data_IF_952543968507
#
_entry.id   IF_952543968507
#
_cell.length_a   1.000
_cell.length_b   1.000
_cell.length_c   1.000
_cell.angle_alpha   90.00
_cell.angle_beta   90.00
_cell.angle_gamma   90.00
#
_symmetry.space_group_name_H-M   'P 1'
#
loop_
_entity.id
_entity.type
_entity.pdbx_description
1 polymer ?
#
# COMPACT_ATOMS: atom_id res chain seq x y z
N UNK A 1 -2.23 7.81 -10.74
CA UNK A 1 -1.59 9.40 -10.14
C UNK A 1 -3.00 9.92 -9.77
N UNK A 2 -3.14 10.77 -8.46
CA UNK A 2 -4.40 11.41 -8.06
C UNK A 2 -4.02 12.97 -7.79
N UNK A 3 -4.80 13.53 -8.74
CA UNK A 3 -3.94 15.18 -8.33
C UNK A 3 -4.87 15.83 -7.03
N UNK A 4 -6.38 15.10 -6.72
CA UNK A 4 -7.14 15.54 -5.29
C UNK A 4 -5.98 14.68 -4.19
N UNK A 5 -5.12 13.86 -4.18
CA UNK A 5 -4.12 13.27 -2.73
C UNK A 5 -2.97 13.99 -3.04
N UNK A 6 -2.81 14.89 -3.73
CA UNK A 6 -1.47 16.17 -3.68
C UNK A 6 -1.83 17.07 -3.15
N UNK A 7 -2.93 17.31 -3.67
CA UNK A 7 -3.54 18.85 -3.12
C UNK A 7 -4.08 18.21 -1.35
N UNK A 8 -4.69 17.31 -0.90
CA UNK A 8 -5.28 17.24 0.52
C UNK A 8 -3.57 16.93 0.89
N UNK A 9 -2.93 16.48 0.53
CA UNK A 9 -1.04 16.53 1.13
C UNK A 9 -0.18 17.69 1.60
N UNK A 10 -0.31 18.60 0.54
CA UNK A 10 -0.20 20.23 0.54
C UNK A 10 -1.04 21.05 1.53
N UNK A 11 -2.21 20.97 1.89
CA UNK A 11 -3.57 20.63 3.14
C UNK A 11 -2.99 20.99 4.09
N UNK A 12 -2.76 19.28 4.14
CA UNK A 12 -2.60 18.51 5.42
C UNK A 12 -1.09 19.15 6.13
N UNK A 13 -0.31 19.63 5.50
CA UNK A 13 1.12 19.91 5.87
C UNK A 13 1.24 21.47 6.14
N UNK A 14 0.24 22.35 5.57
CA UNK A 14 0.22 23.31 6.05
C UNK A 14 -0.41 23.43 7.18
N UNK A 15 -1.75 22.52 7.85
CA UNK A 15 -2.33 22.67 8.95
C UNK A 15 -1.14 21.66 9.87
N UNK A 16 -0.60 21.23 9.79
CA UNK A 16 0.26 21.04 11.21
C UNK A 16 1.88 21.44 11.18
N UNK A 17 1.78 23.05 10.14
CA UNK A 17 3.15 23.66 10.22
C UNK A 17 4.34 22.94 9.45
N UNK A 18 4.09 22.21 8.90
CA UNK A 18 5.40 21.41 8.45
C UNK A 18 5.64 21.43 6.59
N UNK A 19 5.01 22.69 6.23
CA UNK A 19 5.26 22.77 4.74
C UNK A 19 6.38 22.85 4.42
N UNK A 20 7.32 23.56 5.48
CA UNK A 20 8.90 24.34 4.45
C UNK A 20 9.66 23.08 4.68
N UNK A 21 9.11 21.73 5.19
CA UNK A 21 9.98 20.78 5.73
C UNK A 21 9.88 19.46 4.56
N UNK A 22 8.25 19.61 3.91
CA UNK A 22 7.64 18.48 3.02
C UNK A 22 7.56 18.92 1.79
N UNK A 23 7.70 18.46 0.74
CA UNK A 23 7.42 18.90 -0.33
C UNK A 23 6.70 17.65 -1.26
N UNK A 24 5.61 17.90 -1.63
CA UNK A 24 4.73 17.02 -2.56
C UNK A 24 4.42 16.96 -4.60
N UNK A 25 4.84 16.16 -5.08
CA UNK A 25 4.59 16.65 -6.21
C UNK A 25 3.83 15.67 -7.14
N UNK A 26 3.08 16.44 -7.75
CA UNK A 26 2.08 15.67 -8.78
C UNK A 26 2.74 15.12 -10.07
N UNK A 27 2.55 13.90 -9.95
CA UNK A 27 3.62 13.23 -11.25
C UNK A 27 3.50 11.69 -10.92
N UNK A 28 4.06 11.23 -11.79
CA UNK A 28 4.67 9.69 -12.16
C UNK A 28 5.81 9.27 -11.67
N UNK A 29 5.82 8.06 -10.88
CA UNK A 29 7.44 8.04 -9.96
C UNK A 29 8.13 6.60 -10.74
N UNK A 30 7.13 6.21 -11.13
CA UNK A 30 8.16 5.63 -12.59
C UNK A 30 9.23 5.97 -13.10
N UNK A 31 10.42 5.74 -12.65
CA UNK A 31 11.72 5.30 -13.10
C UNK A 31 12.41 7.25 -12.51
N UNK A 32 11.38 7.42 -11.28
CA UNK A 32 11.88 8.79 -10.62
C UNK A 32 13.36 8.34 -9.49
N UNK A 33 14.43 9.25 -9.60
CA UNK A 33 15.50 9.15 -9.60
C UNK A 33 15.83 10.58 -9.47
N UNK A 34 15.90 10.77 -7.70
CA UNK A 34 16.52 11.76 -7.13
C UNK A 34 17.67 13.05 -7.55
N UNK A 35 18.07 14.52 -7.67
CA UNK A 35 19.37 14.69 -7.74
C UNK A 35 20.24 14.40 -6.49
N UNK A 36 19.32 15.01 -5.33
CA UNK A 36 19.83 14.62 -3.86
C UNK A 36 19.42 13.24 -3.38
N UNK A 37 20.78 12.66 -3.13
CA UNK A 37 20.19 11.06 -1.80
C UNK A 37 19.91 11.51 -0.90
N UNK A 38 18.67 10.02 -0.63
CA UNK A 38 18.38 10.29 1.11
C UNK A 38 18.66 9.60 2.21
N UNK A 39 18.33 9.47 3.44
CA UNK A 39 18.50 8.46 3.90
C UNK A 39 17.26 7.47 4.05
N UNK A 40 16.50 7.90 3.84
CA UNK A 40 15.26 6.44 3.92
C UNK A 40 14.78 6.81 2.62
N UNK A 41 14.06 5.52 1.63
CA UNK A 41 13.45 5.93 0.28
C UNK A 41 12.28 5.07 0.65
N UNK A 42 11.30 5.31 0.51
CA UNK A 42 9.94 4.61 0.82
C UNK A 42 9.26 4.25 -0.56
N UNK A 43 8.62 3.57 -0.67
CA UNK A 43 7.72 2.50 -1.72
C UNK A 43 6.55 1.80 -0.86
N UNK A 44 5.06 2.55 -0.03
CA UNK A 44 4.40 2.30 0.94
C UNK A 44 2.84 1.71 -0.13
N UNK A 45 3.10 0.36 -0.83
CA UNK A 45 1.34 0.21 -1.14
C UNK A 45 1.23 0.41 -2.71
N UNK A 46 2.47 0.60 -2.89
CA UNK A 46 2.79 1.62 -4.93
C UNK A 46 3.89 0.76 -5.71
N UNK A 47 4.61 -0.56 -5.05
CA UNK A 47 5.72 -1.28 -5.83
C UNK A 47 5.26 -1.78 -6.87
N UNK A 48 3.82 -1.76 -7.77
CA UNK A 48 3.59 -2.01 -9.18
C UNK A 48 4.06 -0.97 -9.90
N UNK A 49 4.33 0.22 -9.80
CA UNK A 49 5.19 1.37 -10.16
C UNK A 49 6.61 1.21 -10.61
N UNK A 50 7.27 0.31 -10.37
CA UNK A 50 8.26 -0.08 -10.73
C UNK A 50 8.51 -1.84 -10.41
N UNK A 51 7.13 -2.15 -11.42
CA UNK A 51 7.06 -3.84 -11.97
C UNK A 51 6.66 -5.08 -10.68
N UNK A 52 6.29 -4.51 -9.10
CA UNK A 52 6.53 -5.08 -8.60
C UNK A 52 7.75 -4.68 -7.23
N UNK A 53 7.93 -6.01 -6.30
CA UNK A 53 8.90 -5.53 -5.24
C UNK A 53 10.02 -5.65 -5.57
N UNK A 54 10.92 -5.99 -6.38
CA UNK A 54 12.54 -6.38 -6.76
C UNK A 54 12.69 -4.95 -7.86
N UNK A 55 11.76 -4.72 -9.15
CA UNK A 55 12.28 -3.17 -9.21
C UNK A 55 12.20 -2.43 -8.44
N UNK A 56 11.64 -2.02 -7.60
CA UNK A 56 10.82 -1.02 -6.82
C UNK A 56 12.50 -0.96 -5.49
N UNK A 57 12.96 -1.66 -5.36
CA UNK A 57 13.65 -1.62 -4.64
C UNK A 57 14.93 -1.53 -5.49
N UNK A 58 15.50 -1.88 -6.75
CA UNK A 58 16.19 -1.40 -7.64
C UNK A 58 16.30 0.10 -7.42
N UNK A 59 14.91 0.66 -7.93
CA UNK A 59 14.36 2.16 -8.27
C UNK A 59 14.72 2.63 -7.08
N UNK A 60 14.68 2.41 -5.57
CA UNK A 60 14.96 3.30 -4.65
C UNK A 60 16.16 3.17 -3.95
N UNK A 61 17.22 2.38 -4.26
CA UNK A 61 18.12 2.17 -4.15
C UNK A 61 19.02 3.08 -4.79
N UNK A 62 18.72 3.09 -5.92
CA UNK A 62 19.43 4.57 -6.57
C UNK A 62 19.35 5.53 -6.34
N UNK A 63 18.38 5.90 -5.09
CA UNK A 63 18.04 7.40 -4.70
C UNK A 63 18.78 7.00 -3.21
N UNK A 64 19.71 6.56 -2.69
CA UNK A 64 19.73 5.78 -1.38
C UNK A 64 21.24 6.22 -0.95
N UNK A 65 21.17 6.73 0.36
CA UNK A 65 22.80 7.27 0.54
C UNK A 65 23.11 5.75 1.12
N UNK A 66 25.08 6.04 1.28
CA UNK A 66 25.34 4.98 1.73
C UNK A 66 24.96 4.14 3.24
N UNK A 67 24.43 2.95 3.50
CA UNK A 67 24.01 3.05 4.83
C UNK A 67 22.58 3.47 5.13
N UNK A 68 21.79 4.14 4.00
CA UNK A 68 20.46 4.23 4.07
C UNK A 68 19.02 3.14 4.46
N UNK A 69 18.28 3.76 4.10
CA UNK A 69 17.12 2.53 4.69
C UNK A 69 15.94 2.65 3.13
N UNK A 70 15.45 1.40 3.04
CA UNK A 70 14.57 1.46 2.13
C UNK A 70 13.60 0.73 2.58
N UNK A 71 12.45 1.31 2.67
CA UNK A 71 11.32 1.05 3.13
C UNK A 71 10.01 0.32 2.12
N UNK A 72 9.82 -0.86 2.13
CA UNK A 72 8.49 -1.15 0.91
C UNK A 72 7.50 -2.21 2.10
N UNK A 73 6.47 -1.28 1.42
CA UNK A 73 4.73 -1.28 2.13
C UNK A 73 4.27 -2.57 1.52
N UNK A 74 4.04 -3.79 1.85
CA UNK A 74 3.68 -4.70 0.85
C UNK A 74 2.80 -5.57 1.44
N UNK A 75 1.42 -6.01 0.82
CA UNK A 75 0.46 -7.23 1.31
C UNK A 75 1.55 -8.70 1.24
N UNK A 76 0.55 -9.52 2.11
CA UNK A 76 1.34 -11.14 1.89
C UNK A 76 0.31 -11.85 3.09
N UNK A 77 0.50 -13.12 2.58
CA UNK A 77 -0.89 -14.08 3.65
C UNK A 77 -0.47 -14.27 4.75
N UNK A 78 -1.43 -13.38 5.64
CA UNK A 78 -1.75 -13.69 6.70
C UNK A 78 -2.06 -15.14 7.00
N UNK A 79 -3.00 -15.93 6.53
CA UNK A 79 -2.80 -17.34 6.02
C UNK A 79 -3.35 -17.79 4.92
N UNK A 80 -2.57 -18.67 4.51
CA UNK A 80 -2.28 -19.71 3.16
C UNK A 80 -4.05 -19.29 3.01
N UNK A 81 -4.93 -18.77 1.50
CA UNK A 81 -6.02 -19.06 0.78
C UNK A 81 -6.11 -20.55 0.97
N UNK A 82 -6.96 -21.07 1.31
CA UNK A 82 -7.50 -22.50 0.86
C UNK A 82 -7.83 -22.30 -0.50
N UNK A 83 -8.16 -21.64 -0.98
CA UNK A 83 -8.48 -21.63 -2.94
C UNK A 83 -8.55 -20.59 -3.52
N UNK A 84 -7.92 -20.82 -4.45
CA UNK A 84 -8.08 -19.24 -5.52
C UNK A 84 -9.07 -18.27 -5.28
N UNK A 85 -10.52 -18.89 -5.56
CA UNK A 85 -11.62 -17.81 -4.88
C UNK A 85 -11.49 -17.01 -3.72
N UNK A 86 -10.89 -17.88 -2.72
CA UNK A 86 -10.45 -16.70 -1.42
C UNK A 86 -9.47 -16.28 -1.73
N UNK A 87 -8.57 -16.23 -2.57
CA UNK A 87 -7.67 -15.13 -3.11
C UNK A 87 -8.14 -14.26 -3.75
N UNK A 88 -9.04 -14.42 -4.53
CA UNK A 88 -9.63 -13.23 -5.21
C UNK A 88 -10.58 -12.55 -4.52
N UNK A 89 -11.33 -13.42 -3.39
CA UNK A 89 -12.14 -12.51 -2.12
C UNK A 89 -11.16 -12.07 -1.27
N UNK A 90 -10.01 -11.88 -1.80
CA UNK A 90 -9.12 -11.09 -1.05
C UNK A 90 -8.37 -9.69 -2.35
N UNK A 91 -8.89 -9.93 -3.55
CA UNK A 91 -9.02 -9.03 -4.23
C UNK A 91 -7.55 -9.61 -4.91
N UNK A 92 -6.87 -10.51 -4.75
CA UNK A 92 -5.65 -10.62 -5.53
C UNK A 92 -6.25 -11.90 -6.66
N UNK A 93 -5.48 -11.00 -7.74
CA UNK A 93 -5.17 -12.36 -9.24
C UNK A 93 -5.50 -13.74 -8.58
N UNK A 94 -3.81 -14.35 -7.78
CA UNK A 94 -3.87 -15.88 -7.37
C UNK A 94 -3.11 -15.63 -6.15
N UNK A 95 -3.39 -17.09 -5.34
CA UNK A 95 -2.88 -17.31 -4.68
C UNK A 95 -1.11 -16.96 -4.38
N UNK A 96 -0.55 -17.42 -5.63
CA UNK A 96 0.77 -16.92 -6.05
C UNK A 96 1.00 -15.63 -5.76
N UNK A 97 0.45 -14.75 -6.12
CA UNK A 97 0.50 -13.31 -5.54
C UNK A 97 1.21 -13.00 -4.76
N UNK A 98 1.17 -13.36 -3.75
CA UNK A 98 1.79 -12.91 -2.66
C UNK A 98 2.11 -14.32 -1.84
N UNK A 99 3.30 -14.16 -0.89
CA UNK A 99 3.68 -15.12 -0.17
C UNK A 99 3.33 -14.78 1.36
N UNK A 100 3.32 -16.24 1.77
CA UNK A 100 3.50 -16.14 3.27
C UNK A 100 4.48 -15.39 4.15
N UNK A 101 4.65 -14.05 4.99
CA UNK A 101 5.05 -13.44 5.90
C UNK A 101 6.87 -13.88 5.85
N UNK A 102 6.89 -15.50 6.29
CA UNK A 102 8.36 -15.76 6.69
C UNK A 102 8.94 -16.15 5.10
N UNK A 103 7.97 -16.29 3.98
CA UNK A 103 8.84 -16.37 3.09
C UNK A 103 8.81 -15.17 2.15
N UNK A 104 8.49 -14.00 2.47
CA UNK A 104 8.17 -12.88 2.21
C UNK A 104 9.88 -11.88 2.59
N UNK A 105 10.08 -12.48 3.96
CA UNK A 105 11.34 -11.97 5.01
C UNK A 105 12.22 -12.49 4.26
N UNK A 106 12.36 -14.01 3.64
CA UNK A 106 13.38 -14.65 3.25
C UNK A 106 13.65 -13.96 1.69
N UNK A 107 12.84 -13.78 0.97
CA UNK A 107 12.58 -13.11 -0.28
C UNK A 107 13.77 -11.71 -0.31
N UNK A 108 13.98 -11.00 0.55
CA UNK A 108 14.49 -9.64 0.80
C UNK A 108 16.22 -10.02 0.97
N UNK A 109 16.15 -11.18 2.15
CA UNK A 109 17.64 -11.46 2.00
C UNK A 109 17.98 -12.34 1.00
N UNK A 110 17.28 -12.78 -0.09
CA UNK A 110 17.92 -13.28 -1.24
C UNK A 110 17.93 -12.31 -2.69
N UNK A 111 17.72 -10.97 -2.43
CA UNK A 111 18.08 -9.75 -2.91
C UNK A 111 19.39 -9.25 -2.23
N UNK A 112 20.37 -9.35 -1.55
CA UNK A 112 20.85 -8.57 -0.44
C UNK A 112 20.63 -7.93 0.36
N UNK A 113 19.35 -8.03 0.70
CA UNK A 113 18.75 -7.06 2.18
C UNK A 113 18.42 -7.50 3.12
N UNK A 114 19.00 -7.34 4.24
CA UNK A 114 18.90 -7.61 5.78
C UNK A 114 17.51 -6.42 5.96
N UNK A 115 16.11 -7.49 6.31
CA UNK A 115 15.06 -7.03 7.02
C UNK A 115 15.24 -6.38 8.60
N UNK A 116 16.03 -5.25 9.13
CA UNK A 116 16.19 -4.76 9.68
C UNK A 116 14.97 -3.81 10.87
N UNK A 117 13.47 -3.79 10.14
CA UNK A 117 12.25 -3.57 11.42
C UNK A 117 11.01 -3.72 10.40
N UNK A 118 9.74 -4.31 11.06
CA UNK A 118 8.75 -4.54 10.17
C UNK A 118 7.56 -3.50 11.45
N UNK A 119 6.41 -2.97 10.90
CA UNK A 119 5.24 -2.91 11.77
C UNK A 119 4.53 -3.78 10.54
N UNK A 120 4.10 -4.40 10.94
CA UNK A 120 2.49 -5.29 11.08
C UNK A 120 1.17 -4.56 11.16
N UNK A 121 0.37 -4.58 9.61
CA UNK A 121 -1.06 -4.46 10.29
C UNK A 121 -2.12 -5.50 11.00
N UNK A 122 -2.54 -5.67 12.05
CA UNK A 122 -3.44 -6.29 12.64
C UNK A 122 -4.94 -6.05 12.14
N UNK A 123 -5.85 -6.72 11.99
CA UNK A 123 -7.15 -7.03 11.83
C UNK A 123 -7.27 -5.35 11.80
N UNK A 124 -6.96 -4.76 13.24
CA UNK A 124 -7.75 -3.28 13.71
C UNK A 124 -7.55 -2.13 12.30
N UNK A 125 -5.79 -2.28 12.52
CA UNK A 125 -5.72 -1.67 10.89
C UNK A 125 -6.22 -1.64 9.83
N UNK A 126 -6.62 -3.03 9.49
CA UNK A 126 -7.48 -3.34 8.20
C UNK A 126 -8.76 -2.48 8.50
N UNK A 127 -9.41 -3.06 9.72
CA UNK A 127 -10.50 -2.32 9.43
C UNK A 127 -11.07 -0.87 9.74
N UNK A 128 -9.92 -0.02 10.20
CA UNK A 128 -10.06 1.55 9.71
C UNK A 128 -9.97 1.69 7.96
N UNK A 129 -8.96 1.05 7.71
CA UNK A 129 -8.53 1.03 5.97
C UNK A 129 -10.26 0.75 5.68
N UNK A 130 -10.53 0.06 5.39
CA UNK A 130 -11.61 -0.45 4.63
C UNK A 130 -12.93 -0.23 5.18
N UNK A 131 -13.23 -0.01 6.33
CA UNK A 131 -14.63 0.54 7.07
C UNK A 131 -14.53 1.95 6.87
N UNK A 132 -13.13 2.98 6.61
CA UNK A 132 -13.69 4.08 6.41
C UNK A 132 -14.14 4.79 5.07
N UNK A 133 -14.11 3.59 3.98
CA UNK A 133 -14.58 3.56 3.04
C UNK A 133 -15.86 3.75 2.33
N UNK A 134 -16.81 2.39 3.90
CA UNK A 134 -17.75 2.44 3.75
C UNK A 134 -18.71 3.61 4.04
N UNK A 135 -18.40 4.65 4.90
CA UNK A 135 -18.95 5.72 4.99
C UNK A 135 -19.00 7.04 4.19
N UNK A 136 -17.67 6.70 3.68
CA UNK A 136 -17.32 7.78 2.64
C UNK A 136 -18.59 7.55 0.92
N UNK A 137 -18.43 6.45 0.97
CA UNK A 137 -19.37 5.84 -0.17
C UNK A 137 -20.82 6.17 -0.02
N UNK A 138 -21.34 5.63 1.42
CA UNK A 138 -22.25 6.08 1.95
C UNK A 138 -22.82 7.66 2.14
N UNK A 139 -22.28 8.45 2.62
CA UNK A 139 -22.24 9.97 2.76
C UNK A 139 -22.16 10.48 1.33
N UNK A 140 -21.40 9.90 -0.21
CA UNK A 140 -21.09 10.32 -1.18
C UNK A 140 -22.37 9.73 -2.03
N UNK A 141 -23.18 8.85 -1.91
CA UNK A 141 -24.24 8.72 -2.68
C UNK A 141 -25.60 9.48 -2.26
N UNK A 142 -25.60 9.47 -0.96
CA UNK A 142 -26.50 10.80 -0.34
C UNK A 142 -26.43 12.29 -1.02
N UNK A 143 -25.16 12.87 -1.46
CA UNK A 143 -25.02 13.96 -2.04
C UNK A 143 -25.41 13.45 -4.02
N UNK A 144 -24.69 12.19 -4.28
CA UNK A 144 -24.86 12.49 -5.90
C UNK A 144 -25.86 11.15 -6.28
N UNK A 145 -27.03 11.39 -5.88
CA UNK A 145 -27.59 10.02 -5.96
C UNK A 145 -28.33 9.93 -7.87
N UNK A 146 -27.79 10.20 -8.59
CA UNK A 146 -28.24 10.58 -10.25
C UNK A 146 -26.93 10.55 -11.28
N UNK A 147 -26.11 10.10 -10.21
CA UNK A 147 -24.27 10.33 -10.54
C UNK A 147 -23.90 8.92 -11.53
N UNK A 148 -23.42 8.68 -12.63
CA UNK A 148 -23.52 7.27 -13.30
C UNK A 148 -22.74 6.21 -12.35
N UNK A 149 -21.95 6.69 -11.57
CA UNK A 149 -21.43 5.25 -10.73
C UNK A 149 -22.19 5.10 -9.55
N UNK A 150 -23.29 6.05 -9.74
CA UNK A 150 -23.94 5.48 -7.95
C UNK A 150 -24.96 4.37 -8.23
N UNK A 151 -24.75 3.61 -9.06
CA UNK A 151 -25.23 1.87 -9.11
C UNK A 151 -24.05 1.56 -8.46
N UNK A 152 -22.78 1.39 -9.35
CA UNK A 152 -21.94 0.76 -8.64
C UNK A 152 -21.46 0.98 -7.34
N UNK A 153 -21.30 1.92 -7.09
CA UNK A 153 -21.05 2.85 -5.62
C UNK A 153 -21.59 1.86 -4.93
N UNK A 154 -23.13 1.64 -5.04
CA UNK A 154 -24.09 0.85 -4.13
C UNK A 154 -23.76 -0.42 -4.26
N UNK A 155 -23.82 -1.05 -4.96
CA UNK A 155 -23.27 -2.34 -5.67
C UNK A 155 -21.97 -2.99 -4.09
N UNK A 156 -21.07 -1.97 -4.42
CA UNK A 156 -20.25 -2.13 -3.24
C UNK A 156 -20.28 -1.91 -1.95
N UNK A 157 -20.72 -1.01 -1.88
CA UNK A 157 -21.44 -0.67 -0.38
C UNK A 157 -22.26 -1.75 0.24
N UNK A 158 -22.72 -2.67 -0.51
CA UNK A 158 -23.76 -3.76 0.10
C UNK A 158 -23.14 -4.75 0.41
N UNK A 159 -22.12 -4.92 -0.75
CA UNK A 159 -20.98 -6.39 -0.73
C UNK A 159 -19.94 -6.12 0.22
N UNK A 160 -18.91 -4.81 0.01
CA UNK A 160 -18.15 -5.25 0.82
C UNK A 160 -17.79 -5.36 2.29
N UNK A 161 -18.65 -4.93 3.12
CA UNK A 161 -18.19 -5.65 4.55
C UNK A 161 -18.25 -6.81 4.86
N UNK A 162 -18.99 -7.69 3.92
CA UNK A 162 -19.33 -9.37 3.92
C UNK A 162 -18.01 -10.04 3.23
N UNK A 163 -17.58 -9.30 1.89
CA UNK A 163 -16.25 -9.51 1.47
C UNK A 163 -15.03 -9.12 2.12
N UNK A 164 -14.99 -8.56 2.83
CA UNK A 164 -13.87 -7.93 3.56
C UNK A 164 -13.65 -9.19 5.07
N UNK A 165 -14.83 -9.00 5.77
CA UNK A 165 -14.69 -9.86 6.85
C UNK A 165 -14.79 -11.28 6.63
N UNK A 166 -15.21 -11.87 5.34
CA UNK A 166 -15.07 -13.25 5.18
C UNK A 166 -13.55 -13.80 4.68
N UNK A 167 -12.82 -12.57 4.46
CA UNK A 167 -11.65 -12.84 3.25
C UNK A 167 -10.62 -12.16 3.53
N UNK A 168 -10.28 -10.70 3.43
CA UNK A 168 -9.44 -9.89 3.57
C UNK A 168 -8.91 -9.85 4.66
N UNK A 169 -10.14 -10.01 5.68
CA UNK A 169 -9.58 -9.37 7.18
C UNK A 169 -8.95 -10.62 7.49
N UNK A 170 -9.09 -12.03 7.06
CA UNK A 170 -8.93 -13.23 7.74
C UNK A 170 -7.31 -13.83 7.15
N UNK A 171 -7.42 -13.60 5.77
CA UNK A 171 -6.58 -14.01 4.83
C UNK A 171 -5.42 -13.20 4.50
N UNK A 172 -5.57 -11.85 4.78
CA UNK A 172 -4.59 -10.67 4.05
C UNK A 172 -3.78 -10.11 5.28
N UNK A 173 -2.73 -10.20 5.15
CA UNK A 173 -1.28 -9.42 5.78
C UNK A 173 -1.12 -8.12 5.17
N UNK A 174 -0.83 -7.32 5.47
CA UNK A 174 0.13 -6.17 5.09
C UNK A 174 1.10 -5.68 6.21
N UNK A 175 2.36 -5.02 5.31
CA UNK A 175 3.02 -4.29 6.58
C UNK A 175 4.17 -3.31 5.60
N UNK A 176 4.78 -2.73 6.54
CA UNK A 176 6.37 -2.09 6.36
C UNK A 176 7.63 -2.72 7.04
N UNK A 177 8.28 -2.99 5.97
CA UNK A 177 9.33 -3.44 5.86
C UNK A 177 10.69 -3.16 6.12
N UNK A 178 11.40 -2.69 6.87
CA UNK A 178 12.95 -1.82 6.51
C UNK A 178 14.08 -2.36 6.06
N UNK A 179 14.86 -2.06 4.96
CA UNK A 179 15.91 -2.93 4.90
C UNK A 179 16.54 -2.35 4.22
N UNK A 180 17.82 -2.83 4.66
CA UNK A 180 19.34 -2.33 4.57
C UNK A 180 20.43 -3.41 3.36
N UNK A 181 21.14 -2.95 2.40
CA UNK A 181 22.41 -3.68 1.88
C UNK A 181 23.02 -4.56 2.61
N UNK A 182 23.35 -5.46 2.59
CA UNK A 182 24.42 -6.61 2.95
C UNK A 182 25.82 -5.73 2.67
#
# INVERSE_FOLDING_TARGET
>A
MSQLFTEQAKLRAEKLDVADQVKFIHGDAAGYVSDEKVGVAACVGATWIAGGVVGTIDLLAQNLRPGGIILIGEPYWRQLPPTEDVAKGCLAGSISDFLMLPELLVSFGRLGYDVVEMVLADQDGWDRYEAAKWLTMRRWLEANPDDELAKDVRAKLTSEPERYAAYTREYLGWGVFALMTR
#
